data_IF_918097603686
#
_entry.id   IF_918097603686
#
_cell.length_a   1.000
_cell.length_b   1.000
_cell.length_c   1.000
_cell.angle_alpha   90.00
_cell.angle_beta   90.00
_cell.angle_gamma   90.00
#
_symmetry.space_group_name_H-M   'P 1'
#
loop_
_entity.id
_entity.type
_entity.pdbx_description
1 polymer ?
#
# COMPACT_ATOMS: atom_id res chain seq x y z
N UNK A 1 -19.36 -12.64 56.65
CA UNK A 1 -20.19 -12.80 55.49
C UNK A 1 -19.73 -12.47 53.67
N UNK A 2 -21.02 -13.13 53.30
CA UNK A 2 -20.53 -13.30 52.13
C UNK A 2 -21.15 -11.85 51.20
N UNK A 3 -20.39 -11.48 50.49
CA UNK A 3 -20.75 -10.17 49.90
C UNK A 3 -21.48 -10.13 49.04
N UNK A 4 -21.50 -11.51 47.77
CA UNK A 4 -22.29 -11.02 46.42
C UNK A 4 -22.56 -12.62 46.13
N UNK A 5 -23.85 -12.96 46.53
CA UNK A 5 -25.10 -14.54 45.92
C UNK A 5 -25.45 -13.77 45.19
N UNK A 6 -25.41 -14.58 43.87
CA UNK A 6 -26.05 -15.03 42.55
C UNK A 6 -27.54 -15.61 43.00
N UNK A 7 -28.79 -14.97 42.72
CA UNK A 7 -29.99 -15.77 43.11
C UNK A 7 -29.86 -16.82 41.77
N UNK A 8 -29.61 -17.87 42.10
CA UNK A 8 -30.37 -19.05 40.61
C UNK A 8 -31.27 -19.58 41.33
N UNK A 9 -32.01 -20.34 40.46
CA UNK A 9 -33.92 -20.89 40.89
C UNK A 9 -33.67 -22.27 41.70
N UNK A 10 -32.28 -22.95 41.63
CA UNK A 10 -32.03 -24.30 42.71
C UNK A 10 -32.12 -23.26 44.04
N UNK A 11 -31.47 -22.56 44.54
CA UNK A 11 -30.92 -21.33 45.52
C UNK A 11 -32.46 -20.55 46.38
N UNK A 12 -32.92 -20.51 45.50
CA UNK A 12 -34.68 -19.93 45.70
C UNK A 12 -35.37 -20.59 46.30
N UNK A 13 -35.61 -22.59 46.45
CA UNK A 13 -35.69 -23.13 47.29
C UNK A 13 -35.73 -23.33 48.44
N UNK A 14 -34.36 -23.12 48.81
CA UNK A 14 -34.34 -23.23 50.26
C UNK A 14 -33.73 -22.02 50.99
N UNK A 15 -33.80 -20.74 50.63
CA UNK A 15 -33.59 -19.46 50.84
C UNK A 15 -34.70 -18.28 50.24
N UNK A 16 -35.22 -17.72 50.98
CA UNK A 16 -35.82 -16.20 50.36
C UNK A 16 -35.04 -15.59 50.06
N UNK A 17 -35.13 -15.39 48.92
CA UNK A 17 -34.12 -13.37 48.83
C UNK A 17 -34.62 -12.43 48.50
N UNK A 18 -34.20 -11.38 48.72
CA UNK A 18 -34.80 -9.73 48.54
C UNK A 18 -34.74 -9.19 47.13
N UNK A 19 -35.36 -8.46 46.85
CA UNK A 19 -34.83 -8.13 45.45
C UNK A 19 -33.74 -7.62 45.02
N UNK A 20 -33.04 -7.91 44.37
CA UNK A 20 -31.20 -7.83 43.82
C UNK A 20 -30.80 -6.15 43.64
N UNK A 21 -30.17 -6.14 44.39
CA UNK A 21 -29.43 -4.70 44.49
C UNK A 21 -28.45 -4.17 43.08
N UNK A 22 -28.15 -5.08 42.45
CA UNK A 22 -27.67 -5.39 41.42
C UNK A 22 -27.57 -6.57 40.12
N UNK A 23 -27.42 -5.97 39.14
CA UNK A 23 -27.75 -6.51 37.78
C UNK A 23 -26.08 -6.85 37.33
N UNK A 24 -25.82 -8.33 37.34
CA UNK A 24 -24.25 -8.44 36.75
C UNK A 24 -24.61 -9.21 35.57
N UNK A 25 -24.23 -9.16 34.59
CA UNK A 25 -24.36 -10.12 32.80
C UNK A 25 -22.74 -10.77 33.09
N UNK A 26 -22.73 -11.66 32.63
CA UNK A 26 -21.08 -12.68 32.49
C UNK A 26 -21.06 -11.84 31.25
N UNK A 27 -19.39 -11.65 31.40
CA UNK A 27 -18.37 -10.92 30.19
C UNK A 27 -17.13 -12.22 30.12
N UNK A 28 -17.06 -12.19 29.22
CA UNK A 28 -15.80 -13.38 28.73
C UNK A 28 -14.28 -12.26 28.59
N UNK A 29 -13.43 -12.12 30.22
CA UNK A 29 -12.38 -11.76 29.72
C UNK A 29 -11.53 -12.46 28.89
N UNK A 30 -11.00 -11.96 27.90
CA UNK A 30 -10.09 -12.31 26.68
C UNK A 30 -8.52 -11.35 27.17
N UNK A 31 -7.06 -12.07 26.68
CA UNK A 31 -6.24 -11.24 26.78
C UNK A 31 -6.59 -10.20 25.85
N UNK A 32 -5.80 -9.22 25.77
CA UNK A 32 -5.60 -8.16 24.47
C UNK A 32 -4.66 -8.87 23.49
N UNK A 33 -5.03 -8.68 22.11
CA UNK A 33 -4.57 -9.46 21.39
C UNK A 33 -2.53 -8.88 20.88
N UNK A 34 -1.88 -9.13 21.30
CA UNK A 34 -0.55 -8.86 20.85
C UNK A 34 -0.64 -7.80 19.59
N UNK A 35 -0.03 -6.53 19.65
CA UNK A 35 0.44 -5.76 18.35
C UNK A 35 1.20 -6.17 17.23
N UNK A 36 -0.04 -6.12 16.32
CA UNK A 36 0.57 -6.77 15.10
C UNK A 36 2.05 -5.43 14.40
N UNK A 37 2.56 -6.28 13.61
CA UNK A 37 3.92 -5.70 13.32
C UNK A 37 4.35 -4.74 12.79
N UNK A 38 4.52 -3.35 13.35
CA UNK A 38 4.62 -2.17 13.11
C UNK A 38 5.32 -2.11 11.69
N UNK A 39 6.79 -2.74 11.42
CA UNK A 39 7.31 -2.66 10.38
C UNK A 39 7.46 -2.45 8.90
N UNK A 40 5.92 -3.28 8.56
CA UNK A 40 5.48 -2.91 6.96
C UNK A 40 3.77 -2.52 7.04
N UNK A 41 3.68 -1.11 7.89
CA UNK A 41 2.48 -0.31 7.98
C UNK A 41 2.59 -0.09 6.33
N UNK A 42 3.53 0.88 6.31
CA UNK A 42 3.09 1.25 4.99
C UNK A 42 3.08 0.69 3.45
N UNK A 43 3.42 -0.82 3.50
CA UNK A 43 3.54 -2.13 2.58
C UNK A 43 1.73 -2.54 2.77
N UNK A 44 1.44 -2.57 3.98
CA UNK A 44 0.22 -3.06 4.30
C UNK A 44 -1.16 -2.26 3.95
N UNK A 45 -1.01 -1.29 3.19
CA UNK A 45 -2.00 0.11 2.71
C UNK A 45 -2.27 -0.34 1.42
N UNK A 46 -1.71 -1.33 0.51
CA UNK A 46 -2.28 -2.06 -0.46
C UNK A 46 -2.18 -3.74 -0.48
N UNK A 47 -2.97 -4.30 -0.98
CA UNK A 47 -2.86 -5.64 -0.82
C UNK A 47 -1.69 -6.02 -1.96
N UNK A 48 -1.48 -7.38 -1.79
CA UNK A 48 0.13 -8.02 -2.39
C UNK A 48 -0.25 -7.85 -4.05
N UNK A 49 -1.67 -8.01 -4.40
CA UNK A 49 -2.27 -8.20 -5.94
C UNK A 49 -1.77 -6.89 -6.85
N UNK A 50 -2.07 -5.69 -6.08
CA UNK A 50 -1.73 -4.05 -6.48
C UNK A 50 0.06 -4.07 -6.62
N UNK A 51 0.59 -4.60 -5.73
CA UNK A 51 2.01 -4.48 -5.90
C UNK A 51 2.65 -5.01 -6.91
N UNK A 52 1.68 -6.28 -7.51
CA UNK A 52 2.13 -7.06 -8.61
C UNK A 52 2.02 -6.49 -9.86
N UNK A 53 0.33 -5.85 -9.75
CA UNK A 53 0.08 -5.46 -10.69
C UNK A 53 1.29 -3.83 -11.31
N UNK A 54 1.49 -3.03 -10.02
CA UNK A 54 1.77 -2.04 -10.47
C UNK A 54 3.22 -2.36 -10.85
N UNK A 55 3.92 -3.27 -10.77
CA UNK A 55 5.49 -4.08 -11.25
C UNK A 55 5.25 -4.49 -12.60
N UNK A 56 4.39 -5.10 -12.91
CA UNK A 56 4.05 -5.64 -14.56
C UNK A 56 3.66 -3.91 -15.32
N UNK A 57 3.10 -3.55 -14.54
CA UNK A 57 3.02 -2.04 -15.56
C UNK A 57 3.98 -1.24 -15.62
N UNK A 58 4.82 -1.22 -14.82
CA UNK A 58 5.77 -0.26 -14.74
C UNK A 58 7.16 -1.12 -15.86
N UNK A 59 6.77 -2.79 -16.12
CA UNK A 59 8.03 -3.39 -17.12
C UNK A 59 7.42 -3.00 -18.29
N UNK A 60 5.75 -3.38 -18.81
CA UNK A 60 4.96 -2.95 -19.55
C UNK A 60 5.78 -1.97 -20.43
N UNK A 61 5.47 -0.47 -19.57
CA UNK A 61 5.74 0.49 -20.12
C UNK A 61 7.52 0.67 -20.38
N UNK A 62 8.23 0.45 -19.48
CA UNK A 62 9.53 0.31 -19.80
C UNK A 62 9.88 -0.17 -21.49
N UNK A 63 9.41 -1.64 -21.52
CA UNK A 63 9.25 -2.39 -22.57
C UNK A 63 8.81 -1.57 -24.20
N UNK A 64 7.51 -0.47 -23.79
CA UNK A 64 6.81 -0.17 -25.16
C UNK A 64 7.75 1.26 -25.16
N UNK A 65 8.16 1.89 -24.18
CA UNK A 65 9.38 3.22 -24.35
C UNK A 65 10.34 3.16 -24.86
N UNK A 66 11.21 1.74 -24.65
CA UNK A 66 12.41 1.23 -25.42
C UNK A 66 11.94 0.45 -26.62
N UNK A 67 10.89 0.17 -27.45
CA UNK A 67 10.48 -0.01 -28.59
C UNK A 67 10.08 1.51 -29.48
N UNK A 68 9.35 2.01 -28.41
CA UNK A 68 9.45 3.73 -29.56
C UNK A 68 10.54 4.55 -29.48
N UNK A 69 11.74 4.31 -29.05
CA UNK A 69 12.82 4.91 -28.93
C UNK A 69 13.97 4.20 -30.17
N UNK A 70 13.80 2.92 -30.03
CA UNK A 70 14.28 2.14 -31.19
C UNK A 70 13.75 2.43 -32.69
N UNK A 71 12.67 3.03 -32.93
CA UNK A 71 11.93 3.29 -33.75
C UNK A 71 12.15 4.61 -34.27
N UNK A 72 12.35 5.54 -33.30
CA UNK A 72 12.43 6.92 -33.38
C UNK A 72 13.66 6.83 -33.92
N UNK A 73 14.90 5.88 -33.58
CA UNK A 73 16.32 6.26 -33.85
C UNK A 73 16.58 6.13 -35.53
N UNK A 74 15.57 5.06 -36.10
CA UNK A 74 15.60 4.42 -37.53
C UNK A 74 15.07 5.55 -38.33
N UNK A 75 14.25 6.61 -38.06
CA UNK A 75 13.86 8.07 -39.03
C UNK A 75 14.75 9.32 -38.51
N UNK A 76 15.36 9.17 -37.84
CA UNK A 76 16.73 10.26 -37.43
C UNK A 76 17.94 10.27 -38.52
N UNK A 77 18.53 11.52 -39.15
CA UNK A 77 19.44 11.54 -40.12
C UNK A 77 20.89 11.58 -38.94
N UNK A 78 21.70 11.02 -39.75
CA UNK A 78 22.90 10.82 -38.99
C UNK A 78 23.72 12.02 -37.91
N UNK A 79 23.58 13.32 -38.83
CA UNK A 79 24.26 14.53 -38.16
C UNK A 79 23.83 14.86 -36.61
N UNK A 80 22.90 14.38 -36.21
CA UNK A 80 22.36 14.43 -34.62
C UNK A 80 23.08 13.69 -33.97
N UNK A 81 24.04 12.87 -33.77
CA UNK A 81 24.18 12.07 -32.93
C UNK A 81 24.90 12.66 -31.87
N UNK A 82 24.33 13.46 -31.46
CA UNK A 82 24.68 14.12 -30.18
C UNK A 82 23.64 13.66 -29.34
N UNK A 83 24.59 12.38 -28.10
CA UNK A 83 23.81 12.00 -26.97
C UNK A 83 22.62 10.94 -27.15
N UNK A 84 23.20 9.56 -27.47
CA UNK A 84 22.35 8.55 -26.88
C UNK A 84 22.06 8.66 -25.81
N UNK A 85 20.66 8.90 -25.91
CA UNK A 85 19.88 8.81 -24.57
C UNK A 85 19.49 7.48 -24.91
N UNK A 86 19.60 6.60 -25.56
CA UNK A 86 19.79 5.45 -25.84
C UNK A 86 21.11 4.32 -24.95
N UNK A 87 20.28 4.17 -24.02
CA UNK A 87 20.35 2.90 -22.42
C UNK A 87 19.20 2.67 -22.40
N UNK A 88 18.54 1.77 -22.39
CA UNK A 88 17.79 0.80 -21.68
C UNK A 88 17.52 1.38 -20.51
N UNK A 89 18.36 1.39 -19.43
CA UNK A 89 18.64 1.71 -18.15
C UNK A 89 18.22 3.33 -17.78
N UNK A 90 18.25 4.26 -18.46
CA UNK A 90 18.05 5.44 -18.50
C UNK A 90 15.92 5.56 -18.78
N UNK A 91 15.62 4.90 -19.89
CA UNK A 91 14.10 4.65 -19.99
C UNK A 91 13.53 4.15 -18.53
N UNK A 92 13.90 3.16 -18.15
CA UNK A 92 13.56 2.42 -16.86
C UNK A 92 13.60 3.40 -15.66
N UNK A 93 15.05 4.04 -15.74
CA UNK A 93 15.10 5.06 -14.26
C UNK A 93 13.87 6.10 -14.76
N UNK A 94 13.91 6.56 -16.00
CA UNK A 94 12.84 7.49 -16.31
C UNK A 94 11.13 7.29 -15.87
N UNK A 95 10.81 5.93 -16.23
CA UNK A 95 9.69 5.75 -16.15
C UNK A 95 9.23 5.69 -14.29
N UNK A 96 10.65 5.21 -13.72
CA UNK A 96 10.57 5.02 -12.43
C UNK A 96 10.55 6.26 -11.40
N UNK A 97 11.09 7.20 -12.15
CA UNK A 97 11.06 8.55 -11.66
C UNK A 97 9.22 9.16 -11.76
N UNK A 98 8.74 8.79 -13.09
CA UNK A 98 7.40 9.46 -13.19
C UNK A 98 6.36 8.41 -11.98
N UNK A 99 6.71 6.89 -12.07
CA UNK A 99 5.51 6.54 -11.41
C UNK A 99 6.10 6.62 -9.67
N UNK A 100 6.84 7.58 -9.47
CA UNK A 100 7.14 7.59 -7.61
C UNK A 100 6.84 9.18 -7.80
N UNK A 101 6.32 9.77 -9.25
CA UNK A 101 5.76 10.90 -8.73
C UNK A 101 7.04 12.24 -7.95
N UNK A 102 8.23 11.61 -8.24
CA UNK A 102 9.02 12.52 -7.91
C UNK A 102 9.59 13.69 -8.84
N UNK A 103 8.37 14.75 -8.86
CA UNK A 103 8.81 15.99 -10.12
C UNK A 103 9.99 16.40 -8.71
N UNK A 104 10.66 16.70 -10.11
CA UNK A 104 11.93 17.57 -9.58
C UNK A 104 11.82 19.26 -9.55
N UNK A 105 11.06 19.89 -8.97
CA UNK A 105 10.81 21.11 -8.44
C UNK A 105 11.64 22.17 -9.16
N UNK A 106 13.16 21.70 -9.66
CA UNK A 106 13.90 22.91 -10.29
C UNK A 106 14.65 22.12 -12.09
N UNK A 107 13.42 21.29 -12.57
CA UNK A 107 13.83 21.55 -13.85
C UNK A 107 13.32 22.82 -14.83
N UNK A 108 14.09 23.54 -15.31
CA UNK A 108 13.70 24.76 -16.41
C UNK A 108 13.59 23.33 -17.43
N UNK A 109 12.00 23.71 -18.65
CA UNK A 109 11.83 22.96 -19.55
C UNK A 109 12.39 23.34 -20.80
N UNK A 110 13.50 21.99 -20.83
CA UNK A 110 13.82 21.65 -22.20
C UNK A 110 12.77 21.39 -23.12
N UNK A 111 12.37 22.13 -23.82
CA UNK A 111 11.13 21.82 -25.06
C UNK A 111 11.52 20.68 -25.72
N UNK A 112 12.57 19.68 -25.39
CA UNK A 112 12.57 18.39 -26.04
C UNK A 112 12.15 17.26 -25.91
N UNK A 113 11.46 17.51 -24.54
CA UNK A 113 10.58 15.94 -24.70
C UNK A 113 9.35 16.05 -24.95
N UNK A 114 8.97 17.29 -24.79
CA UNK A 114 7.10 17.83 -25.03
C UNK A 114 6.94 17.51 -26.82
N UNK A 115 8.23 17.48 -27.29
CA UNK A 115 8.04 17.49 -29.44
C UNK A 115 8.62 16.15 -29.56
N UNK A 116 8.63 15.21 -28.58
CA UNK A 116 8.23 13.82 -29.17
C UNK A 116 7.18 13.02 -29.00
N UNK A 117 5.87 13.58 -28.42
CA UNK A 117 4.64 12.77 -27.94
C UNK A 117 3.82 13.55 -29.27
#
# INVERSE_FOLDING_TARGET
>A
MIPYLTVTPSRYEVIEFTKPIAFVRYGLLIAFPGEPPRAFIFLRLYKKEVWILLFITAVVLSYVLCKMHSISSEFRKPEDTQKKLCSFFRCIWLIFGILLQQGERNIKPNISVLNCM
#
